data_IF_392479625715
#
_entry.id   IF_392479625715
#
_cell.length_a   1.000
_cell.length_b   1.000
_cell.length_c   1.000
_cell.angle_alpha   90.00
_cell.angle_beta   90.00
_cell.angle_gamma   90.00
#
_symmetry.space_group_name_H-M   'P 1'
#
loop_
_entity.id
_entity.type
_entity.pdbx_description
1 polymer ?
#
# COMPACT_ATOMS: atom_id res chain seq x y z
N UNK A 1 4.65 -22.56 7.78
CA UNK A 1 4.29 -21.34 8.14
C UNK A 1 3.19 -21.06 9.06
N UNK A 2 1.79 -21.40 9.01
CA UNK A 2 1.50 -21.49 10.23
C UNK A 2 1.94 -21.97 11.49
N UNK A 3 2.79 -22.98 12.12
CA UNK A 3 3.20 -23.29 13.36
C UNK A 3 4.29 -22.04 13.22
N UNK A 4 5.14 -21.21 12.35
CA UNK A 4 6.29 -20.26 12.63
C UNK A 4 5.27 -19.44 12.72
N UNK A 5 3.86 -18.92 12.29
CA UNK A 5 2.93 -17.70 12.48
C UNK A 5 2.81 -17.75 13.78
N UNK A 6 2.22 -18.83 14.31
CA UNK A 6 1.35 -19.83 16.16
C UNK A 6 2.44 -18.83 17.25
N UNK A 7 3.97 -19.83 16.97
CA UNK A 7 5.08 -19.35 17.61
C UNK A 7 5.42 -18.24 18.00
N UNK A 8 6.32 -17.48 16.76
CA UNK A 8 6.80 -16.17 16.48
C UNK A 8 5.69 -14.99 16.05
N UNK A 9 4.48 -15.06 15.80
CA UNK A 9 3.77 -14.22 15.64
C UNK A 9 3.30 -12.75 16.88
N UNK A 10 3.31 -13.61 18.26
CA UNK A 10 2.84 -12.85 19.37
C UNK A 10 4.70 -12.10 19.63
N UNK A 11 5.57 -12.50 19.09
CA UNK A 11 7.48 -12.23 18.74
C UNK A 11 7.16 -11.26 17.75
N UNK A 12 6.35 -10.77 17.33
CA UNK A 12 6.69 -9.57 15.98
C UNK A 12 6.73 -10.35 14.62
N UNK A 13 6.94 -11.84 14.27
CA UNK A 13 6.73 -12.09 13.15
C UNK A 13 5.65 -12.10 12.25
N UNK A 14 5.82 -11.49 11.29
CA UNK A 14 4.63 -11.16 10.49
C UNK A 14 4.72 -12.36 9.00
N UNK A 15 3.96 -12.86 8.38
CA UNK A 15 4.10 -13.67 7.38
C UNK A 15 2.99 -13.21 6.50
N UNK A 16 3.51 -12.75 5.08
CA UNK A 16 2.15 -12.38 3.78
C UNK A 16 2.82 -13.40 3.00
N UNK A 17 1.92 -14.42 2.19
CA UNK A 17 2.20 -15.44 1.14
C UNK A 17 1.51 -14.47 -0.18
N UNK A 18 2.34 -14.82 -0.91
CA UNK A 18 2.62 -14.07 -2.18
C UNK A 18 2.35 -15.09 -3.09
N UNK A 19 1.35 -14.89 -4.10
CA UNK A 19 1.24 -15.56 -5.29
C UNK A 19 1.57 -15.10 -6.65
N UNK A 20 2.20 -15.53 -7.62
CA UNK A 20 2.62 -14.87 -9.01
C UNK A 20 1.21 -15.22 -9.87
N UNK A 21 1.13 -14.34 -11.11
CA UNK A 21 0.22 -14.05 -12.18
C UNK A 21 0.12 -15.96 -12.96
N UNK A 22 0.93 -16.75 -12.56
CA UNK A 22 0.40 -18.34 -12.84
C UNK A 22 -0.25 -19.14 -12.18
N UNK A 23 -0.44 -18.67 -10.71
CA UNK A 23 -1.60 -19.69 -10.08
C UNK A 23 -2.91 -19.50 -10.46
N UNK A 24 -3.87 -19.86 -10.41
CA UNK A 24 -5.10 -19.24 -10.84
C UNK A 24 -5.74 -19.50 -9.68
N UNK A 25 -6.64 -18.14 -9.39
CA UNK A 25 -7.22 -17.91 -7.67
C UNK A 25 -8.17 -19.27 -7.57
N UNK A 26 -8.78 -20.35 -7.97
CA UNK A 26 -9.48 -21.55 -7.63
C UNK A 26 -8.40 -22.25 -7.11
N UNK A 27 -7.41 -22.27 -8.10
CA UNK A 27 -6.78 -23.26 -7.11
C UNK A 27 -5.62 -22.29 -5.89
N UNK A 28 -5.43 -21.27 -5.90
CA UNK A 28 -4.69 -20.88 -4.63
C UNK A 28 -5.79 -20.46 -3.25
N UNK A 29 -6.93 -20.76 -3.73
CA UNK A 29 -7.74 -21.04 -2.37
C UNK A 29 -8.42 -22.12 -2.48
N UNK A 30 -8.39 -23.05 -2.90
CA UNK A 30 -8.28 -24.02 -2.73
C UNK A 30 -6.96 -25.29 -2.04
N UNK A 31 -5.87 -24.51 -1.96
CA UNK A 31 -4.71 -24.64 -1.10
C UNK A 31 -5.16 -24.23 0.12
N UNK A 32 -5.45 -22.81 -0.15
CA UNK A 32 -5.64 -22.38 1.41
C UNK A 32 -6.76 -22.86 2.69
N UNK A 33 -7.68 -23.25 1.80
CA UNK A 33 -8.53 -24.21 2.32
C UNK A 33 -8.19 -25.59 2.90
N UNK A 34 -7.52 -26.03 2.23
CA UNK A 34 -6.72 -27.49 2.06
C UNK A 34 -6.37 -27.48 3.62
N UNK A 35 -5.03 -26.90 3.51
CA UNK A 35 -3.64 -26.19 4.61
C UNK A 35 -4.27 -25.76 5.57
N UNK A 36 -5.33 -24.66 5.83
CA UNK A 36 -5.59 -23.94 6.44
C UNK A 36 -4.92 -22.93 7.00
N UNK A 37 -4.62 -22.27 5.74
CA UNK A 37 -3.50 -21.30 6.03
C UNK A 37 -3.96 -20.33 6.96
N UNK A 38 -3.76 -19.26 8.24
CA UNK A 38 -3.72 -18.52 9.10
C UNK A 38 -3.42 -17.14 8.73
N UNK A 39 -2.28 -17.12 8.10
CA UNK A 39 -1.50 -16.09 7.22
C UNK A 39 -2.12 -15.00 5.85
N UNK A 40 -2.09 -13.83 6.20
CA UNK A 40 -2.57 -12.73 5.12
C UNK A 40 -1.63 -13.68 3.65
N UNK A 41 -2.67 -13.39 2.78
CA UNK A 41 -2.43 -13.73 1.33
C UNK A 41 -2.74 -12.88 0.37
N UNK A 42 -1.82 -12.73 -0.73
CA UNK A 42 -2.06 -11.76 -2.20
C UNK A 42 -1.72 -12.11 -3.36
N UNK A 43 -1.79 -11.46 -4.28
CA UNK A 43 -1.81 -11.50 -5.79
C UNK A 43 -0.65 -10.61 -6.10
N UNK A 44 0.27 -11.19 -6.59
CA UNK A 44 0.99 -9.39 -7.47
C UNK A 44 1.54 -10.41 -9.04
N UNK A 45 2.32 -9.50 -9.78
CA UNK A 45 2.75 -9.27 -10.83
C UNK A 45 3.93 -9.50 -11.45
N UNK A 46 4.65 -10.26 -10.76
CA UNK A 46 5.78 -10.89 -10.37
C UNK A 46 7.01 -9.90 -9.70
N UNK A 47 6.78 -8.60 -9.56
CA UNK A 47 7.51 -7.73 -9.34
C UNK A 47 8.06 -8.07 -7.83
N UNK A 48 7.79 -8.78 -6.96
CA UNK A 48 7.92 -8.89 -5.92
C UNK A 48 8.79 -10.35 -5.74
N UNK A 49 8.27 -10.89 -6.62
CA UNK A 49 9.02 -12.06 -7.14
C UNK A 49 10.49 -12.00 -7.54
N UNK A 50 10.99 -10.56 -8.64
CA UNK A 50 11.64 -10.32 -9.02
C UNK A 50 12.81 -9.90 -8.38
N UNK A 51 12.28 -8.81 -7.48
CA UNK A 51 13.03 -7.64 -5.88
C UNK A 51 13.63 -8.98 -5.09
N UNK A 52 13.30 -9.92 -4.85
CA UNK A 52 13.38 -11.02 -3.98
C UNK A 52 14.61 -11.82 -4.91
N UNK A 53 14.87 -12.20 -5.74
CA UNK A 53 15.15 -12.99 -7.05
C UNK A 53 14.81 -14.48 -6.54
N UNK A 54 13.22 -14.61 -6.61
CA UNK A 54 12.57 -15.90 -6.47
C UNK A 54 13.05 -16.58 -7.97
N UNK A 55 13.60 -17.83 -8.25
CA UNK A 55 14.35 -18.95 -9.04
C UNK A 55 12.92 -19.67 -9.34
N UNK A 56 12.56 -20.31 -8.12
CA UNK A 56 11.44 -21.45 -7.91
C UNK A 56 10.40 -21.54 -6.77
N UNK A 57 9.73 -21.81 -6.94
CA UNK A 57 8.62 -22.60 -5.77
C UNK A 57 9.01 -23.43 -4.85
N UNK A 58 8.39 -23.61 -3.62
CA UNK A 58 7.96 -22.60 -2.81
C UNK A 58 9.67 -22.09 -2.22
N UNK A 59 9.44 -20.50 -2.01
CA UNK A 59 10.46 -19.25 -1.70
C UNK A 59 10.08 -18.50 -0.76
N UNK A 60 11.25 -18.45 0.07
CA UNK A 60 10.89 -17.27 0.70
C UNK A 60 12.02 -16.14 1.38
N UNK A 61 11.47 -14.94 1.93
CA UNK A 61 12.43 -14.04 2.31
C UNK A 61 12.32 -13.92 3.43
N UNK A 62 13.37 -13.30 4.72
CA UNK A 62 12.85 -12.76 5.80
C UNK A 62 13.62 -11.43 5.99
N UNK A 63 12.82 -10.87 6.34
CA UNK A 63 12.72 -8.74 6.49
C UNK A 63 13.10 -9.07 7.93
N UNK A 64 14.00 -7.78 8.31
CA UNK A 64 14.60 -7.58 9.57
C UNK A 64 13.39 -6.75 9.94
N UNK A 65 13.49 -6.24 11.62
CA UNK A 65 12.62 -5.09 11.49
C UNK A 65 13.11 -4.17 11.29
N UNK A 66 14.07 -3.78 10.64
CA UNK A 66 15.32 -2.52 9.69
C UNK A 66 14.75 -2.60 7.97
N UNK A 67 13.99 -3.69 7.92
CA UNK A 67 13.47 -3.26 6.43
C UNK A 67 14.40 -4.35 5.85
N UNK A 68 15.96 -4.53 6.20
CA UNK A 68 16.85 -5.73 5.76
C UNK A 68 16.45 -7.29 5.47
N UNK A 69 16.95 -7.61 3.95
CA UNK A 69 16.68 -9.46 3.64
C UNK A 69 17.31 -9.66 4.46
N UNK A 70 17.44 -10.34 5.44
CA UNK A 70 18.68 -10.73 6.56
C UNK A 70 18.44 -12.56 6.39
N UNK A 71 17.72 -13.07 5.41
CA UNK A 71 17.82 -14.68 5.16
C UNK A 71 16.98 -14.34 3.36
N UNK A 72 17.10 -15.44 2.56
CA UNK A 72 16.36 -15.86 1.64
C UNK A 72 16.70 -17.56 1.29
N UNK A 73 15.37 -18.38 0.57
CA UNK A 73 15.70 -19.52 0.41
C UNK A 73 14.74 -20.22 0.79
N UNK A 74 14.44 -21.68 0.60
CA UNK A 74 13.19 -23.10 1.13
C UNK A 74 12.48 -22.55 1.98
N UNK A 75 11.53 -22.06 1.77
CA UNK A 75 10.78 -22.01 3.73
C UNK A 75 11.01 -23.07 4.87
N UNK A 76 11.39 -24.70 4.07
CA UNK A 76 11.30 -25.23 5.19
C UNK A 76 12.84 -25.05 6.25
N UNK A 77 13.70 -24.22 5.56
CA UNK A 77 14.88 -24.17 6.15
C UNK A 77 14.83 -22.88 7.72
N UNK A 78 13.73 -22.36 7.15
CA UNK A 78 13.37 -21.21 8.33
C UNK A 78 13.23 -21.63 9.67
N UNK A 79 13.97 -21.42 10.38
CA UNK A 79 13.88 -22.38 11.40
C UNK A 79 13.90 -20.94 12.71
N UNK A 80 13.74 -21.23 14.08
CA UNK A 80 13.68 -20.38 15.29
C UNK A 80 15.06 -19.88 15.56
N UNK A 81 16.45 -20.49 15.03
CA UNK A 81 18.12 -19.84 15.18
C UNK A 81 17.88 -18.79 13.94
N UNK A 82 17.14 -18.48 13.16
CA UNK A 82 17.12 -17.78 11.82
C UNK A 82 16.09 -16.39 12.29
N UNK A 83 15.13 -17.03 12.42
CA UNK A 83 14.07 -16.00 12.99
C UNK A 83 14.65 -15.25 14.28
N UNK A 84 15.01 -15.79 15.21
CA UNK A 84 14.65 -15.10 16.67
C UNK A 84 15.91 -13.79 16.42
N UNK A 85 17.10 -14.06 15.73
CA UNK A 85 18.17 -12.82 15.69
C UNK A 85 17.54 -11.67 14.83
N UNK A 86 16.33 -11.89 13.84
CA UNK A 86 15.97 -11.21 13.34
C UNK A 86 14.28 -10.16 13.40
N UNK A 87 13.98 -11.30 14.83
CA UNK A 87 13.04 -10.07 15.65
C UNK A 87 13.67 -9.26 16.48
N UNK A 88 14.66 -9.00 16.43
CA UNK A 88 15.37 -8.20 17.41
C UNK A 88 15.03 -6.46 17.24
N UNK A 89 14.04 -5.90 17.95
CA UNK A 89 14.07 -4.43 17.90
C UNK A 89 12.43 -4.84 16.45
N UNK A 90 11.54 -5.93 16.53
CA UNK A 90 10.41 -5.61 16.12
C UNK A 90 9.12 -5.86 17.09
N UNK A 91 8.36 -4.78 16.25
CA UNK A 91 6.89 -4.61 17.25
C UNK A 91 6.03 -5.81 17.34
N UNK A 92 5.63 -6.13 18.25
CA UNK A 92 5.14 -7.47 19.03
C UNK A 92 3.56 -8.04 18.14
N UNK A 93 3.37 -6.65 17.88
CA UNK A 93 2.37 -6.58 16.88
C UNK A 93 2.43 -5.82 15.61
N UNK A 94 2.10 -6.02 14.41
CA UNK A 94 2.27 -4.91 13.13
C UNK A 94 1.60 -3.28 13.14
N UNK A 95 2.31 -2.62 12.95
CA UNK A 95 1.65 -1.14 13.06
C UNK A 95 0.59 -0.91 12.73
N UNK A 96 0.04 -1.62 11.92
CA UNK A 96 -1.32 -1.48 11.28
C UNK A 96 -2.63 -2.19 12.25
N UNK A 97 -2.29 -3.01 13.18
CA UNK A 97 -3.03 -3.47 14.39
C UNK A 97 -2.78 -3.14 15.49
N UNK A 98 -2.52 -2.09 15.46
CA UNK A 98 -2.65 -1.07 16.61
C UNK A 98 -3.30 -0.09 16.75
N UNK A 99 -4.53 0.14 17.42
CA UNK A 99 -5.72 0.96 17.27
C UNK A 99 -5.27 2.59 16.93
N UNK A 100 -3.96 2.86 17.22
CA UNK A 100 -3.76 4.67 17.09
C UNK A 100 -2.29 4.48 17.60
N UNK A 101 -1.58 5.70 17.04
CA UNK A 101 -0.06 5.65 17.56
C UNK A 101 0.49 5.52 18.65
N UNK A 102 -0.75 6.44 19.57
CA UNK A 102 -0.01 6.03 20.61
C UNK A 102 0.17 5.41 21.80
N UNK A 103 -0.76 4.00 21.15
CA UNK A 103 -0.66 2.85 21.57
C UNK A 103 0.33 2.10 21.06
N UNK A 104 1.00 2.24 20.47
CA UNK A 104 2.08 1.70 19.41
C UNK A 104 3.50 2.03 20.43
N UNK A 105 3.00 3.20 20.13
CA UNK A 105 4.70 3.96 21.28
C UNK A 105 4.24 3.89 22.61
N UNK A 106 3.30 3.63 23.56
CA UNK A 106 3.28 2.58 24.37
C UNK A 106 3.54 1.73 25.06
N UNK A 107 3.73 0.90 24.18
CA UNK A 107 4.45 -0.45 23.84
C UNK A 107 5.74 -0.47 23.37
N UNK A 108 6.42 0.30 23.36
CA UNK A 108 7.56 0.42 22.69
C UNK A 108 8.45 1.28 23.33
N UNK A 109 7.58 2.13 24.82
CA UNK A 109 8.44 2.86 25.69
C UNK A 109 9.64 2.86 26.18
N UNK A 110 10.00 1.16 26.59
CA UNK A 110 11.30 0.63 26.81
C UNK A 110 12.47 0.37 25.92
N UNK A 111 12.13 0.89 24.60
CA UNK A 111 12.70 0.61 23.60
C UNK A 111 12.78 1.86 22.83
N UNK A 112 13.93 2.72 22.91
CA UNK A 112 13.78 4.05 22.62
C UNK A 112 14.26 4.31 20.79
N UNK A 113 14.91 3.20 20.22
CA UNK A 113 15.02 2.55 19.05
C UNK A 113 13.80 1.90 18.43
N UNK A 114 13.18 1.53 18.72
CA UNK A 114 11.97 1.36 18.14
C UNK A 114 10.85 2.06 18.24
N UNK A 115 10.94 3.09 19.87
CA UNK A 115 9.69 3.87 19.80
C UNK A 115 10.35 5.39 18.54
N UNK A 116 12.12 5.55 18.61
CA UNK A 116 12.27 6.13 17.30
C UNK A 116 11.84 5.87 15.75
N UNK A 117 11.67 4.28 15.58
CA UNK A 117 11.21 3.96 14.55
C UNK A 117 9.52 4.80 14.18
N UNK A 118 9.41 3.76 15.38
CA UNK A 118 7.53 4.76 15.27
C UNK A 118 7.52 5.84 14.65
N UNK A 119 8.19 6.69 15.44
CA UNK A 119 8.40 8.51 15.56
C UNK A 119 8.32 8.50 13.80
N UNK A 120 9.57 7.90 13.15
CA UNK A 120 10.11 7.95 11.52
C UNK A 120 8.95 7.37 10.66
N UNK A 121 8.28 6.74 11.01
CA UNK A 121 7.59 6.48 10.23
C UNK A 121 5.96 7.19 10.34
N UNK A 122 6.09 7.49 11.19
CA UNK A 122 4.78 8.59 11.87
C UNK A 122 4.61 9.68 10.58
N UNK A 123 5.77 10.59 11.13
CA UNK A 123 6.79 11.53 10.15
C UNK A 123 6.93 11.17 8.66
N UNK A 124 7.56 9.95 7.90
CA UNK A 124 6.97 9.30 6.64
C UNK A 124 5.95 9.68 6.50
N UNK A 125 4.64 8.97 7.01
CA UNK A 125 3.78 9.20 6.72
C UNK A 125 2.84 10.71 6.14
N UNK A 126 3.24 11.72 7.53
CA UNK A 126 2.87 13.08 6.89
C UNK A 126 3.99 13.63 5.81
N UNK A 127 4.67 13.17 5.78
CA UNK A 127 5.85 13.49 4.58
C UNK A 127 5.12 13.29 3.28
N UNK A 128 4.34 11.99 3.38
CA UNK A 128 3.78 11.45 2.23
C UNK A 128 2.60 12.27 1.70
N UNK A 129 2.06 13.09 3.17
CA UNK A 129 0.60 13.49 2.87
C UNK A 129 1.06 14.65 1.90
N UNK A 130 2.54 15.47 2.20
CA UNK A 130 3.00 16.65 1.68
C UNK A 130 3.07 16.95 0.62
N UNK A 131 3.89 15.40 -0.24
CA UNK A 131 3.96 15.05 -1.34
C UNK A 131 3.24 15.13 -1.97
N UNK A 132 2.11 14.39 -1.63
CA UNK A 132 0.81 14.11 -2.36
C UNK A 132 -0.35 15.28 -2.94
N UNK A 133 -0.03 16.51 -1.41
CA UNK A 133 -0.36 18.64 -1.41
C UNK A 133 0.59 18.76 -3.00
N UNK A 134 1.64 18.67 -2.88
CA UNK A 134 2.89 19.20 -3.79
C UNK A 134 2.51 18.68 -4.92
N UNK A 135 2.03 17.37 -5.23
CA UNK A 135 1.56 17.14 -6.47
C UNK A 135 0.14 17.18 -6.82
N UNK A 136 -0.26 18.37 -6.34
CA UNK A 136 -2.26 17.95 -6.53
C UNK A 136 -2.80 17.00 -6.40
N UNK A 137 -2.43 15.67 -6.04
CA UNK A 137 -2.68 14.69 -5.11
C UNK A 137 -3.78 14.87 -4.07
N UNK A 138 -5.04 15.81 -4.09
CA UNK A 138 -5.53 16.53 -3.40
C UNK A 138 -6.96 15.04 -2.31
N UNK A 139 -7.09 14.19 -3.12
CA UNK A 139 -7.83 13.16 -3.10
C UNK A 139 -7.06 12.03 -1.81
N UNK A 140 -5.53 12.43 -2.29
CA UNK A 140 -4.86 11.20 -0.93
C UNK A 140 -4.99 12.20 0.17
N UNK A 141 -4.59 13.20 0.39
CA UNK A 141 -4.67 14.41 1.30
C UNK A 141 -5.99 14.11 2.38
N UNK A 142 -6.69 14.19 1.24
CA UNK A 142 -8.30 14.32 2.19
C UNK A 142 -8.35 13.49 3.00
N UNK A 143 -8.72 11.72 1.83
CA UNK A 143 -9.03 10.54 2.49
C UNK A 143 -8.05 10.04 3.49
N UNK A 144 -6.70 9.84 2.86
CA UNK A 144 -5.69 9.51 3.71
C UNK A 144 -5.28 10.66 4.91
N UNK A 145 -5.41 11.54 5.05
CA UNK A 145 -5.30 12.60 6.02
C UNK A 145 -6.49 12.38 6.53
N UNK A 146 -7.62 11.86 6.87
CA UNK A 146 -8.44 11.93 7.67
C UNK A 146 -8.30 10.66 8.24
N UNK A 147 -8.11 9.69 7.60
CA UNK A 147 -7.49 8.25 8.30
C UNK A 147 -6.12 8.66 9.19
N UNK A 148 -5.15 9.37 8.91
CA UNK A 148 -4.21 9.57 9.77
C UNK A 148 -4.22 10.34 10.91
N UNK A 149 -4.74 11.48 10.76
CA UNK A 149 -5.49 12.47 11.64
C UNK A 149 -6.16 11.29 13.13
N UNK A 150 -7.00 10.45 12.92
CA UNK A 150 -7.61 9.65 13.38
C UNK A 150 -6.96 8.81 14.10
N UNK A 151 -5.67 8.46 13.53
CA UNK A 151 -4.61 7.27 13.82
C UNK A 151 -3.71 7.84 15.30
N UNK A 152 -3.61 9.34 14.67
CA UNK A 152 -2.56 10.20 15.38
C UNK A 152 -2.85 10.91 16.63
N UNK A 153 -4.53 10.54 16.55
CA UNK A 153 -4.79 11.11 17.82
C UNK A 153 -4.32 12.29 18.61
N UNK A 154 -3.59 12.58 19.62
CA UNK A 154 -2.91 13.72 20.48
C UNK A 154 -1.60 13.73 20.46
N UNK A 155 -1.35 13.32 19.30
CA UNK A 155 0.42 13.08 18.83
C UNK A 155 0.31 14.55 18.04
N UNK A 156 1.36 15.57 18.16
CA UNK A 156 1.87 16.83 17.78
C UNK A 156 1.37 16.76 16.20
N UNK A 157 2.16 15.50 15.45
CA UNK A 157 1.67 15.80 13.57
C UNK A 157 0.04 15.91 13.41
N UNK A 158 -0.59 15.58 14.35
CA UNK A 158 -2.18 15.57 14.13
C UNK A 158 -2.30 17.19 13.49
N UNK A 159 -1.65 18.28 14.10
CA UNK A 159 -2.02 19.81 13.81
C UNK A 159 -1.37 20.00 12.32
N UNK A 160 -0.42 18.93 12.26
CA UNK A 160 0.32 19.05 11.04
C UNK A 160 -0.21 18.46 9.86
N UNK A 161 -1.04 17.05 9.92
CA UNK A 161 -1.94 16.39 8.94
C UNK A 161 -3.28 17.45 8.96
N UNK A 162 -3.79 17.78 10.05
CA UNK A 162 -5.14 18.80 10.18
C UNK A 162 -4.59 20.21 9.15
N UNK A 163 -3.65 20.75 9.14
CA UNK A 163 -3.22 21.87 8.35
C UNK A 163 -3.43 21.26 6.55
N UNK A 164 -2.40 20.39 6.43
CA UNK A 164 -2.71 19.67 5.14
C UNK A 164 -3.85 19.12 4.47
N UNK A 165 -4.64 18.79 4.93
CA UNK A 165 -6.20 18.89 4.80
C UNK A 165 -6.51 19.72 4.67
N UNK A 166 -6.54 21.15 5.46
CA UNK A 166 -7.62 22.61 5.43
C UNK A 166 -6.65 22.97 3.97
N UNK A 167 -5.51 22.73 3.59
CA UNK A 167 -5.02 23.51 2.55
C UNK A 167 -5.47 23.12 1.01
N UNK A 168 -6.34 22.04 1.49
CA UNK A 168 -7.07 21.31 0.06
C UNK A 168 -7.71 22.58 -0.18
N UNK A 169 -8.36 23.28 0.48
CA UNK A 169 -9.64 23.94 0.48
C UNK A 169 -8.84 25.34 -0.27
N UNK A 170 -7.69 25.41 -0.45
CA UNK A 170 -7.16 26.42 -0.82
C UNK A 170 -6.73 26.79 -2.33
N UNK A 171 -5.99 25.51 -2.56
CA UNK A 171 -6.05 24.59 -4.11
C UNK A 171 -6.89 25.41 -5.30
N UNK A 172 -6.15 26.14 -5.80
CA UNK A 172 -7.54 26.67 -7.00
C UNK A 172 -8.17 25.55 -7.93
N UNK A 173 -9.37 25.88 -8.30
CA UNK A 173 -9.93 24.53 -8.86
C UNK A 173 -10.10 22.76 -7.89
N UNK A 174 -9.95 23.18 -6.54
CA UNK A 174 -9.81 22.00 -5.58
C UNK A 174 -10.93 20.98 -5.89
N UNK A 175 -12.44 21.24 -6.21
CA UNK A 175 -13.69 20.75 -6.09
C UNK A 175 -13.63 19.78 -7.42
N UNK A 176 -12.79 20.62 -8.38
CA UNK A 176 -12.88 19.45 -9.99
C UNK A 176 -11.57 18.89 -10.14
N UNK A 177 -10.41 19.12 -9.23
CA UNK A 177 -9.86 18.32 -9.01
C UNK A 177 -9.84 17.01 -8.30
N UNK A 178 -10.78 17.23 -7.01
CA UNK A 178 -11.32 16.05 -6.40
C UNK A 178 -12.33 15.26 -7.09
N UNK A 179 -13.11 15.74 -8.23
CA UNK A 179 -13.97 15.25 -8.75
C UNK A 179 -13.63 14.32 -9.75
N UNK A 180 -12.77 15.15 -10.55
CA UNK A 180 -11.69 14.54 -11.26
C UNK A 180 -10.58 12.74 -11.06
N UNK A 181 -10.14 13.45 -9.57
CA UNK A 181 -9.40 11.71 -9.26
C UNK A 181 -10.60 11.33 -8.52
N UNK A 182 -11.69 11.79 -8.39
CA UNK A 182 -12.77 10.11 -7.74
C UNK A 182 -13.12 9.70 -9.00
N UNK A 183 -13.19 10.31 -10.16
CA UNK A 183 -13.59 9.41 -11.11
C UNK A 183 -12.32 8.52 -11.80
N UNK A 184 -11.30 9.35 -11.80
CA UNK A 184 -10.26 8.41 -12.47
C UNK A 184 -9.69 7.01 -11.40
N UNK A 185 -10.09 7.10 -10.00
CA UNK A 185 -9.91 6.20 -8.95
C UNK A 185 -11.29 4.98 -9.46
N UNK A 186 -12.32 5.56 -9.74
CA UNK A 186 -13.32 4.66 -9.77
C UNK A 186 -13.52 3.60 -11.49
N UNK A 187 -12.82 4.43 -12.16
CA UNK A 187 -12.57 4.32 -13.51
C UNK A 187 -11.84 2.80 -13.79
N UNK A 188 -12.59 1.67 -13.65
CA UNK A 188 -11.92 0.62 -14.16
C UNK A 188 -12.14 -0.04 -15.57
N UNK A 189 -10.58 0.43 -16.29
CA UNK A 189 -10.50 0.17 -17.97
C UNK A 189 -10.97 -1.18 -18.28
N UNK A 190 -10.82 -2.44 -16.93
CA UNK A 190 -11.14 -3.91 -17.61
C UNK A 190 -12.37 -4.25 -18.07
N UNK A 191 -13.26 -3.45 -17.25
CA UNK A 191 -14.77 -3.50 -17.71
C UNK A 191 -15.40 -3.18 -18.42
N UNK A 192 -14.44 -1.85 -19.35
CA UNK A 192 -14.91 -1.49 -20.81
C UNK A 192 -14.92 -2.32 -21.77
N UNK A 193 -16.55 -2.75 -22.18
CA UNK A 193 -16.40 -3.83 -23.01
C UNK A 193 -16.74 -3.17 -24.60
N UNK A 194 -17.98 -2.16 -24.48
CA UNK A 194 -18.11 -1.48 -25.90
C UNK A 194 -17.41 -0.22 -26.10
N UNK A 195 -17.19 -0.12 -27.26
CA UNK A 195 -16.52 0.93 -28.03
C UNK A 195 -16.62 2.54 -27.51
N UNK A 196 -18.30 2.08 -27.76
CA UNK A 196 -18.77 4.08 -26.93
C UNK A 196 -19.02 4.03 -25.47
N UNK A 197 -18.49 3.13 -24.52
CA UNK A 197 -18.11 3.26 -23.10
C UNK A 197 -17.01 3.75 -23.35
N UNK A 198 -15.43 3.15 -23.92
CA UNK A 198 -14.51 3.28 -24.19
C UNK A 198 -14.31 5.23 -24.77
N UNK A 199 -15.10 5.56 -26.11
CA UNK A 199 -15.40 6.65 -26.01
C UNK A 199 -15.47 7.39 -25.31
N UNK A 200 -16.58 7.58 -24.59
CA UNK A 200 -16.98 8.55 -22.87
C UNK A 200 -15.42 8.77 -22.23
N UNK A 201 -15.30 7.41 -22.04
CA UNK A 201 -13.95 7.64 -21.27
C UNK A 201 -12.60 8.10 -21.10
N UNK A 202 -12.48 8.17 -23.12
CA UNK A 202 -11.41 9.19 -23.19
C UNK A 202 -11.86 10.67 -23.35
N UNK A 203 -12.73 10.46 -23.99
CA UNK A 203 -13.02 12.02 -24.01
C UNK A 203 -13.19 12.94 -22.43
N UNK A 204 -13.36 12.12 -21.51
CA UNK A 204 -13.65 12.50 -20.32
C UNK A 204 -12.30 12.63 -19.82
N UNK A 205 -11.13 11.70 -19.80
CA UNK A 205 -9.38 11.41 -19.84
C UNK A 205 -9.23 13.01 -20.54
N UNK A 206 -9.61 13.14 -21.77
CA UNK A 206 -9.08 14.28 -22.43
C UNK A 206 -9.63 15.55 -21.93
N UNK A 207 -10.60 15.39 -21.51
CA UNK A 207 -11.27 16.68 -20.72
C UNK A 207 -10.43 16.99 -19.66
N UNK A 208 -10.32 15.56 -18.71
CA UNK A 208 -9.55 15.76 -17.37
C UNK A 208 -7.88 16.87 -17.71
N UNK A 209 -7.08 16.03 -18.77
CA UNK A 209 -6.13 16.13 -19.01
C UNK A 209 -5.83 17.56 -19.92
N UNK A 210 -6.84 18.47 -19.95
CA UNK A 210 -6.83 19.39 -21.39
C UNK A 210 -7.31 20.78 -19.77
N UNK A 211 -8.40 20.60 -19.00
CA UNK A 211 -8.85 21.46 -18.20
C UNK A 211 -8.07 21.77 -16.73
N UNK A 212 -7.51 20.34 -16.49
CA UNK A 212 -6.82 20.27 -15.24
C UNK A 212 -5.18 19.87 -15.65
N UNK A 213 -4.49 20.85 -16.18
CA UNK A 213 -2.92 21.06 -15.64
C UNK A 213 -1.94 20.83 -14.98
N UNK A 214 -0.51 20.37 -14.78
CA UNK A 214 -0.04 20.57 -14.15
C UNK A 214 -0.22 19.70 -12.43
N UNK A 215 -1.05 18.87 -12.90
CA UNK A 215 -1.71 18.14 -11.42
C UNK A 215 -1.38 16.49 -11.67
N UNK A 216 -1.55 15.85 -10.65
CA UNK A 216 -1.84 14.66 -10.57
C UNK A 216 -3.25 13.99 -10.89
N UNK A 217 -4.00 14.87 -11.04
CA UNK A 217 -5.09 14.23 -11.77
C UNK A 217 -4.83 13.98 -13.59
N UNK A 218 -4.04 15.26 -13.84
CA UNK A 218 -3.58 14.92 -15.76
C UNK A 218 -2.69 14.01 -16.31
N UNK A 219 -1.94 13.60 -14.82
CA UNK A 219 -0.47 12.26 -15.51
C UNK A 219 -1.37 11.15 -15.07
N UNK A 220 -1.89 10.95 -14.08
CA UNK A 220 -2.94 9.82 -14.16
C UNK A 220 -3.83 9.71 -15.36
N UNK A 221 -4.67 10.88 -15.71
CA UNK A 221 -5.37 10.59 -16.80
C UNK A 221 -5.07 10.20 -18.23
N UNK A 222 -3.57 10.59 -18.31
CA UNK A 222 -3.34 10.56 -19.44
C UNK A 222 -2.48 9.12 -19.49
N UNK A 223 -2.19 8.26 -18.64
CA UNK A 223 -1.49 7.05 -18.31
C UNK A 223 -2.49 6.06 -18.11
N UNK A 224 -4.15 6.20 -17.79
CA UNK A 224 -5.23 6.01 -17.87
C UNK A 224 -5.91 5.71 -19.43
N UNK A 225 -5.47 6.76 -20.52
CA UNK A 225 -5.49 6.66 -21.58
C UNK A 225 -4.70 6.11 -22.47
N UNK A 226 -3.27 5.67 -22.52
CA UNK A 226 -2.75 4.67 -23.03
C UNK A 226 -2.89 3.53 -22.65
N UNK A 227 -3.53 3.06 -21.10
CA UNK A 227 -4.47 1.80 -20.83
C UNK A 227 -5.56 1.70 -21.71
N UNK A 228 -6.23 2.07 -21.92
CA UNK A 228 -7.45 2.49 -22.33
C UNK A 228 -7.14 2.30 -23.97
N UNK A 229 -6.52 2.83 -25.32
CA UNK A 229 -6.28 2.23 -26.17
C UNK A 229 -5.53 1.13 -25.73
N UNK A 230 -4.99 0.26 -25.24
CA UNK A 230 -4.33 -0.54 -25.48
C UNK A 230 -5.55 -2.11 -25.16
N UNK A 231 -6.87 -1.43 -24.07
CA UNK A 231 -7.58 -2.49 -24.12
C UNK A 231 -8.36 -2.19 -25.12
N UNK A 232 -8.78 -1.04 -25.62
CA UNK A 232 -9.85 -1.13 -26.88
C UNK A 232 -8.88 -0.38 -28.35
N UNK A 233 -8.46 -0.74 -28.80
CA UNK A 233 -7.45 -0.63 -29.71
C UNK A 233 -9.06 -0.15 -31.12
N UNK A 234 -8.39 1.26 -31.30
CA UNK A 234 -9.30 1.95 -32.32
C UNK A 234 -10.19 2.98 -32.08
N UNK A 235 -10.04 3.46 -30.97
CA UNK A 235 -10.67 4.56 -30.41
C UNK A 235 -10.25 5.87 -30.75
N UNK A 236 -10.75 6.61 -30.90
CA UNK A 236 -10.02 7.87 -31.78
C UNK A 236 -10.24 9.45 -30.64
#
# INVERSE_FOLDING_TARGET
>A
MNKLQEEYGPKGLSILAITGTRESKPKTEAWVKRFKAQYPYAYEKGMLSKHFGVRGIPAAALVNAEGNVVWSGHPAELTGKIIEPALKGALKKPIFDFANFQEALADAKSDEALSARIRAHIDGRVALLQAALDKGDLLTVRDQGARLHKQLGKLEQAAKVKELQESVAKVENAEQILAAQEYLQKLDISKLQKKKEGEKALDELKRIAKELPDNYAEKVARMRMEDLMRVLPGLK
#
